data_IF_912133438633
#
_entry.id   IF_912133438633
#
_cell.length_a   1.000
_cell.length_b   1.000
_cell.length_c   1.000
_cell.angle_alpha   90.00
_cell.angle_beta   90.00
_cell.angle_gamma   90.00
#
_symmetry.space_group_name_H-M   'P 1'
#
loop_
_entity.id
_entity.type
_entity.pdbx_description
1 polymer ?
#
# COMPACT_ATOMS: atom_id res chain seq x y z
N UNK A 1 -12.91 -13.00 -1.81
CA UNK A 1 -11.79 -13.49 -1.54
C UNK A 1 -11.10 -12.71 -1.67
N UNK A 2 -10.04 -12.14 -1.01
CA UNK A 2 -8.69 -10.88 -1.49
C UNK A 2 -7.52 -11.82 -2.19
N UNK A 3 -6.79 -11.42 -2.94
CA UNK A 3 -6.12 -11.27 -3.89
C UNK A 3 -5.17 -10.24 -3.97
N UNK A 4 -3.52 -10.90 -3.63
CA UNK A 4 -2.84 -9.85 -3.75
C UNK A 4 -1.64 -10.00 -5.14
N UNK A 5 -1.32 -9.25 -5.89
CA UNK A 5 -1.24 -9.20 -7.02
C UNK A 5 0.13 -8.30 -6.98
N UNK A 6 0.90 -8.85 -7.52
CA UNK A 6 2.57 -7.74 -8.04
C UNK A 6 2.64 -7.35 -9.32
N UNK A 7 2.51 -7.13 -9.79
CA UNK A 7 3.00 -6.03 -11.35
C UNK A 7 3.85 -5.40 -11.54
N UNK A 8 4.85 -5.96 -12.47
CA UNK A 8 6.07 -5.02 -13.00
C UNK A 8 5.80 -4.36 -13.97
N UNK A 9 6.14 -2.89 -14.01
CA UNK A 9 5.67 -2.03 -15.52
C UNK A 9 6.91 -1.27 -15.72
N UNK A 10 7.00 -0.94 -16.79
CA UNK A 10 7.97 0.24 -16.92
C UNK A 10 7.23 1.88 -16.56
N UNK A 11 8.33 2.16 -15.82
CA UNK A 11 8.50 3.64 -15.03
C UNK A 11 7.92 4.54 -15.85
N UNK A 12 6.99 4.76 -16.32
CA UNK A 12 6.52 5.44 -17.53
C UNK A 12 5.41 6.58 -17.03
N UNK A 13 5.62 7.93 -17.47
CA UNK A 13 4.33 8.95 -16.73
C UNK A 13 3.21 8.09 -17.59
N UNK A 14 2.12 8.17 -17.00
CA UNK A 14 0.62 7.22 -17.08
C UNK A 14 0.26 6.15 -17.19
N UNK A 15 1.61 5.12 -17.12
CA UNK A 15 1.60 3.97 -16.86
C UNK A 15 0.36 3.62 -15.61
N UNK A 16 0.70 3.72 -14.45
CA UNK A 16 -0.41 3.28 -13.68
C UNK A 16 -1.73 4.27 -13.30
N UNK A 17 -1.98 5.48 -14.30
CA UNK A 17 -3.20 5.79 -14.84
C UNK A 17 -3.78 4.79 -15.97
N UNK A 18 -3.14 4.20 -16.70
CA UNK A 18 -3.67 2.98 -17.51
C UNK A 18 -4.43 1.81 -17.10
N UNK A 19 -3.53 1.39 -15.80
CA UNK A 19 -4.17 0.26 -14.67
C UNK A 19 -5.13 0.67 -14.15
N UNK A 20 -5.34 1.97 -13.41
CA UNK A 20 -6.23 2.21 -12.66
C UNK A 20 -7.46 2.70 -13.78
N UNK A 21 -7.46 3.22 -15.17
CA UNK A 21 -8.32 3.15 -15.95
C UNK A 21 -8.62 1.84 -16.64
N UNK A 22 -8.23 0.55 -16.30
CA UNK A 22 -8.44 -0.51 -16.72
C UNK A 22 -9.90 -1.52 -15.72
N UNK A 23 -8.86 -1.04 -14.59
CA UNK A 23 -10.19 -1.32 -13.08
C UNK A 23 -11.34 -0.95 -13.22
N UNK A 24 -10.98 0.36 -13.13
CA UNK A 24 -12.28 1.35 -13.58
C UNK A 24 -13.39 1.21 -14.33
N UNK A 25 -13.17 0.99 -16.01
CA UNK A 25 -13.32 0.26 -17.06
C UNK A 25 -14.14 -0.86 -16.51
N UNK A 26 -13.80 -1.91 -16.12
CA UNK A 26 -14.14 -3.47 -15.61
C UNK A 26 -14.69 -3.61 -14.47
N UNK A 27 -15.05 -2.39 -13.38
CA UNK A 27 -16.00 -2.55 -12.55
C UNK A 27 -14.92 -3.49 -11.06
N UNK A 28 -13.95 -3.49 -11.24
CA UNK A 28 -12.97 -3.87 -10.33
C UNK A 28 -12.84 -3.29 -9.90
N UNK A 29 -12.91 -3.37 -7.83
CA UNK A 29 -12.99 -2.84 -6.79
C UNK A 29 -10.89 -2.90 -6.38
N UNK A 30 -10.00 -2.02 -6.33
CA UNK A 30 -8.67 -2.29 -5.69
C UNK A 30 -9.09 -1.67 -4.30
N UNK A 31 -9.22 -2.68 -3.31
CA UNK A 31 -8.35 -2.53 -1.82
C UNK A 31 -7.45 -1.79 -1.28
N UNK A 32 -6.34 -2.01 -1.89
CA UNK A 32 -4.72 -1.36 -1.59
C UNK A 32 -3.93 -1.14 -2.63
N UNK A 33 -3.04 -0.33 -3.03
CA UNK A 33 -2.42 0.11 -3.76
C UNK A 33 -0.88 0.47 -3.72
N UNK A 34 0.13 -0.28 -3.72
CA UNK A 34 1.30 0.06 -3.33
C UNK A 34 2.18 0.57 -4.44
N UNK A 35 2.67 1.40 -4.77
CA UNK A 35 3.64 1.72 -5.62
C UNK A 35 5.38 2.02 -5.95
N UNK A 36 5.95 1.43 -6.05
CA UNK A 36 7.30 1.74 -5.72
C UNK A 36 8.50 1.23 -6.81
N UNK A 37 10.18 1.88 -6.85
CA UNK A 37 10.92 1.40 -7.54
C UNK A 37 11.20 -0.03 -7.79
N UNK A 38 11.17 -0.72 -9.10
CA UNK A 38 11.74 -2.05 -8.93
C UNK A 38 13.19 -2.00 -8.89
N UNK A 39 14.09 -3.45 -8.70
CA UNK A 39 15.20 -3.51 -8.73
C UNK A 39 16.16 -3.48 -9.44
N UNK A 40 15.33 -3.18 -11.36
CA UNK A 40 16.14 -3.01 -12.69
C UNK A 40 15.43 -1.06 -12.64
N UNK A 41 16.77 -0.56 -13.06
CA UNK A 41 16.37 1.04 -13.30
C UNK A 41 15.26 1.06 -14.58
N UNK A 42 14.61 2.25 -14.35
CA UNK A 42 13.09 2.48 -15.45
C UNK A 42 11.91 1.63 -15.10
N UNK A 43 11.92 0.85 -14.37
CA UNK A 43 11.49 0.10 -13.83
C UNK A 43 10.21 0.11 -12.42
N UNK A 44 9.01 0.26 -12.25
CA UNK A 44 7.98 0.51 -11.34
C UNK A 44 7.31 -1.42 -10.91
N UNK A 45 7.23 -1.52 -9.36
CA UNK A 45 6.31 -2.73 -9.00
C UNK A 45 5.06 -1.87 -8.34
N UNK A 46 4.25 -2.67 -8.86
CA UNK A 46 2.83 -2.31 -8.39
C UNK A 46 2.40 -3.56 -7.48
N UNK A 47 2.25 -3.13 -5.92
CA UNK A 47 1.68 -4.42 -5.46
C UNK A 47 -0.01 -3.93 -4.80
N UNK A 48 -0.78 -4.56 -5.69
CA UNK A 48 -2.22 -4.49 -5.32
C UNK A 48 -2.75 -5.56 -4.48
N UNK A 49 -3.56 -5.36 -3.63
CA UNK A 49 -4.80 -6.49 -3.55
C UNK A 49 -6.28 -5.77 -4.38
N UNK A 50 -6.30 -6.83 -4.14
CA UNK A 50 -8.43 -6.78 -4.89
C UNK A 50 -9.30 -8.34 -4.42
N UNK A 51 -10.33 -7.56 -4.52
CA UNK A 51 -11.30 -8.77 -4.00
C UNK A 51 -11.91 -9.07 -5.23
N UNK A 52 -12.21 -10.82 -5.10
CA UNK A 52 -13.16 -11.02 -6.45
C UNK A 52 -12.92 -12.63 -5.73
N UNK A 53 -13.38 -13.46 -6.69
CA UNK A 53 -13.12 -15.22 -7.13
C UNK A 53 -12.18 -15.26 -8.14
N UNK A 54 -11.61 -16.11 -8.06
CA UNK A 54 -10.29 -16.91 -9.45
C UNK A 54 -10.87 -16.92 -10.53
N UNK A 55 -11.49 -16.67 -11.44
CA UNK A 55 -12.43 -16.38 -12.27
C UNK A 55 -12.54 -14.88 -12.76
N UNK A 56 -12.42 -14.09 -11.78
CA UNK A 56 -12.14 -12.61 -11.56
C UNK A 56 -11.10 -12.53 -11.67
N UNK A 57 -9.90 -13.02 -10.64
CA UNK A 57 -8.28 -13.04 -10.41
C UNK A 57 -7.76 -13.15 -12.09
N UNK A 58 -8.56 -14.44 -12.68
CA UNK A 58 -7.76 -14.56 -14.23
C UNK A 58 -8.43 -13.89 -15.01
N UNK A 59 -9.17 -13.11 -14.85
CA UNK A 59 -9.65 -11.72 -15.86
C UNK A 59 -8.71 -11.02 -15.98
N UNK A 60 -8.57 -10.45 -14.50
CA UNK A 60 -7.54 -9.32 -14.01
C UNK A 60 -6.36 -9.62 -14.56
N UNK A 61 -6.03 -10.60 -14.28
CA UNK A 61 -4.48 -10.93 -14.77
C UNK A 61 -3.81 -10.77 -16.36
N UNK A 62 -4.82 -11.51 -16.46
CA UNK A 62 -4.94 -11.21 -18.47
C UNK A 62 -5.04 -10.06 -19.23
N UNK A 63 -5.77 -8.98 -18.53
CA UNK A 63 -6.36 -7.67 -18.86
C UNK A 63 -5.10 -7.05 -18.60
N UNK A 64 -4.41 -7.05 -17.48
CA UNK A 64 -3.18 -6.38 -16.86
C UNK A 64 -1.65 -6.94 -18.08
N UNK A 65 -1.86 -8.02 -18.17
CA UNK A 65 -0.93 -8.79 -19.47
C UNK A 65 -1.12 -8.14 -20.85
N UNK A 66 -2.27 -7.24 -21.54
CA UNK A 66 -2.47 -6.87 -22.63
C UNK A 66 -2.08 -5.39 -22.17
N UNK A 67 -1.21 -4.78 -21.66
CA UNK A 67 -0.69 -3.43 -21.43
C UNK A 67 0.40 -3.08 -21.56
N UNK A 68 0.70 -2.47 -22.50
CA UNK A 68 2.08 -2.27 -23.20
C UNK A 68 2.90 -1.51 -21.91
N UNK A 69 3.09 -1.43 -21.20
CA UNK A 69 3.70 -1.10 -20.21
C UNK A 69 3.95 -2.38 -18.53
N UNK A 70 2.84 -2.95 -19.00
CA UNK A 70 3.24 -4.23 -18.31
C UNK A 70 4.35 -5.15 -18.76
N UNK A 71 5.24 -5.76 -17.74
CA UNK A 71 5.98 -6.63 -18.05
C UNK A 71 5.84 -8.12 -17.56
N UNK A 72 5.32 -7.96 -16.61
CA UNK A 72 5.05 -9.48 -15.31
C UNK A 72 3.82 -9.06 -14.99
N UNK A 73 3.34 -9.67 -14.42
CA UNK A 73 1.92 -9.83 -13.51
C UNK A 73 2.30 -11.23 -12.36
N UNK A 74 2.33 -11.57 -11.31
CA UNK A 74 2.70 -12.54 -10.52
C UNK A 74 1.38 -12.21 -9.30
N UNK A 75 0.53 -13.44 -9.36
CA UNK A 75 -0.40 -13.36 -8.10
C UNK A 75 0.42 -14.47 -6.71
N UNK A 76 0.55 -13.57 -6.03
CA UNK A 76 1.30 -13.61 -4.71
C UNK A 76 0.35 -14.54 -3.71
N UNK A 77 -1.38 -14.42 -3.62
CA UNK A 77 -2.09 -14.93 -3.00
C UNK A 77 -1.47 -16.24 -1.80
N UNK A 78 -1.04 -16.72 -3.05
CA UNK A 78 -1.08 -18.35 -2.53
C UNK A 78 0.58 -18.47 -1.94
N UNK A 79 1.10 -17.64 -2.25
CA UNK A 79 2.66 -17.52 -2.15
C UNK A 79 3.13 -17.38 -0.56
N UNK A 80 3.95 -17.64 0.12
CA UNK A 80 4.25 -17.42 1.42
C UNK A 80 5.05 -15.78 1.42
N UNK A 81 4.40 -14.67 2.22
CA UNK A 81 5.06 -13.12 2.03
C UNK A 81 4.78 -12.65 3.05
N UNK A 82 5.95 -11.10 3.64
CA UNK A 82 6.17 -10.53 4.31
C UNK A 82 5.31 -9.68 4.06
N UNK A 83 4.33 -9.67 5.14
CA UNK A 83 3.24 -7.88 4.63
C UNK A 83 3.58 -7.14 5.78
N UNK A 84 3.70 -5.46 5.39
CA UNK A 84 4.22 -4.86 6.51
C UNK A 84 3.57 -3.42 6.00
N UNK A 85 2.85 -2.83 6.78
CA UNK A 85 2.25 -1.61 6.73
C UNK A 85 3.10 -0.41 7.63
N UNK A 86 3.19 0.66 7.47
CA UNK A 86 3.22 1.82 7.85
C UNK A 86 2.68 2.93 8.08
N UNK A 87 2.50 3.13 9.23
CA UNK A 87 1.45 4.12 9.87
C UNK A 87 1.82 4.92 10.29
N UNK A 88 1.60 6.51 10.04
CA UNK A 88 1.94 7.23 10.90
C UNK A 88 0.71 8.26 11.15
N UNK A 89 0.48 8.18 12.99
CA UNK A 89 -0.36 8.83 13.80
C UNK A 89 0.02 10.24 13.97
N UNK A 90 -0.20 11.01 14.17
CA UNK A 90 -0.02 12.60 14.82
C UNK A 90 -1.45 12.65 15.62
N UNK A 91 -1.27 12.43 16.63
CA UNK A 91 -1.70 13.08 17.66
C UNK A 91 -2.00 14.11 18.91
N UNK A 92 -3.27 14.97 18.51
CA UNK A 92 -2.78 16.18 19.66
C UNK A 92 -2.98 15.79 20.90
N UNK A 93 -1.62 15.38 21.87
CA UNK A 93 -1.82 14.71 23.58
C UNK A 93 -1.08 16.28 23.79
N UNK A 94 -1.96 16.84 25.17
CA UNK A 94 -0.92 17.93 25.96
C UNK A 94 -0.13 17.08 26.70
N UNK A 95 0.82 17.58 27.15
CA UNK A 95 2.03 16.74 27.91
C UNK A 95 1.65 16.10 29.14
N UNK A 96 1.01 16.27 29.61
CA UNK A 96 0.20 15.72 30.83
C UNK A 96 -0.44 14.31 30.32
N UNK A 97 -0.77 14.08 29.16
CA UNK A 97 -1.52 12.96 28.86
C UNK A 97 -0.83 12.37 27.43
N UNK A 98 0.40 12.48 27.52
CA UNK A 98 0.86 11.81 26.33
C UNK A 98 1.28 10.57 26.54
N UNK A 99 2.05 10.09 27.64
CA UNK A 99 1.95 8.80 28.26
C UNK A 99 1.06 7.96 27.57
N UNK A 100 -0.35 8.50 28.18
CA UNK A 100 -1.59 7.20 28.14
C UNK A 100 -2.20 7.49 26.44
N UNK A 101 -1.98 8.23 26.08
CA UNK A 101 -2.22 8.03 23.95
C UNK A 101 -1.32 7.04 23.98
N UNK A 102 0.29 7.12 24.21
CA UNK A 102 1.15 5.84 23.91
C UNK A 102 0.82 4.53 23.70
N UNK A 103 0.00 4.32 25.40
CA UNK A 103 -0.34 3.03 26.14
C UNK A 103 -1.58 3.06 24.68
N UNK A 104 -2.59 3.36 25.19
CA UNK A 104 -3.56 3.16 24.24
C UNK A 104 -4.07 2.91 23.08
N UNK A 105 -2.92 3.43 22.55
CA UNK A 105 -2.84 3.47 20.76
C UNK A 105 -2.18 1.91 20.51
N UNK A 106 -0.86 1.85 21.07
CA UNK A 106 -0.06 0.34 21.06
C UNK A 106 -0.87 -0.31 20.94
N UNK A 107 -1.71 -1.24 21.54
CA UNK A 107 -2.11 -2.34 21.80
C UNK A 107 -3.13 -2.58 20.76
N UNK A 108 -3.55 -1.49 19.75
CA UNK A 108 -4.23 -1.66 18.90
C UNK A 108 -3.61 -1.60 17.29
N UNK A 109 -2.57 -1.67 17.46
CA UNK A 109 -1.45 -1.49 16.13
C UNK A 109 -1.05 -2.92 16.22
N UNK A 110 -1.00 -3.42 14.60
CA UNK A 110 -0.65 -4.53 14.14
C UNK A 110 0.97 -4.37 14.41
N UNK A 111 1.90 -3.60 14.86
CA UNK A 111 3.06 -3.66 14.57
C UNK A 111 3.71 -2.75 15.76
N UNK A 112 4.81 -3.40 16.42
CA UNK A 112 5.50 -2.58 17.35
C UNK A 112 6.17 -1.12 16.34
N UNK A 113 5.92 -0.44 17.04
CA UNK A 113 6.23 1.13 15.81
C UNK A 113 7.40 1.05 17.41
N UNK A 114 8.72 1.47 16.91
CA UNK A 114 10.10 2.22 17.84
C UNK A 114 9.57 3.57 18.07
N UNK A 115 9.09 3.60 19.57
CA UNK A 115 8.81 5.01 20.18
C UNK A 115 10.00 6.00 19.59
N UNK A 116 9.86 7.02 19.39
CA UNK A 116 10.28 7.70 19.06
C UNK A 116 10.60 9.09 19.78
N UNK A 117 11.66 8.73 20.94
CA UNK A 117 11.26 9.72 21.95
C UNK A 117 12.31 11.06 22.31
N UNK A 118 12.74 11.10 21.23
CA UNK A 118 13.56 12.47 21.11
C UNK A 118 13.47 13.10 20.04
N UNK A 119 12.35 13.92 20.17
CA UNK A 119 11.83 15.22 19.40
C UNK A 119 12.24 16.36 20.59
N UNK A 120 13.24 16.47 21.40
CA UNK A 120 13.42 17.33 22.23
C UNK A 120 13.41 18.66 21.48
N UNK A 121 13.05 19.93 21.41
CA UNK A 121 12.88 20.82 20.86
C UNK A 121 12.13 21.45 19.63
N UNK A 122 11.07 21.18 18.89
CA UNK A 122 9.85 21.35 18.57
C UNK A 122 9.00 21.81 18.81
N UNK A 123 8.20 22.52 18.84
CA UNK A 123 6.64 22.55 19.39
C UNK A 123 6.20 21.97 18.58
N UNK A 124 5.69 21.16 18.55
CA UNK A 124 4.29 20.17 17.96
C UNK A 124 3.44 21.34 16.94
N UNK A 125 3.78 21.60 16.03
CA UNK A 125 2.47 22.07 15.23
C UNK A 125 1.53 21.31 14.78
N UNK A 126 0.64 21.34 14.76
CA UNK A 126 -0.82 20.99 14.21
C UNK A 126 -0.53 19.34 13.31
N UNK A 127 -0.38 18.81 13.76
CA UNK A 127 -0.96 17.73 12.53
C UNK A 127 -1.38 16.73 12.11
N UNK A 128 -1.48 15.95 10.97
CA UNK A 128 -2.47 15.59 10.45
C UNK A 128 -2.50 13.81 10.88
N UNK A 129 -4.00 13.22 11.26
CA UNK A 129 -3.87 11.41 10.90
C UNK A 129 -3.98 11.65 9.35
N UNK A 130 -3.38 10.72 8.33
CA UNK A 130 -3.67 10.51 7.44
C UNK A 130 -3.89 8.53 7.33
N UNK A 131 -5.12 8.39 6.88
CA UNK A 131 -4.94 6.64 7.25
C UNK A 131 -4.38 5.92 6.19
#
# INVERSE_FOLDING_TARGET
MKHTLSVLMEDESGALSRIAGLFARRGFNIDSLAVGPAEAGGQSRLTMVVEGDDQTLQQIAKQLDKLVNVLQVLDLTQRPAVERELMLLKVAAPAESRSAVGFEILPHLPLRLPFIDDLEGHPCREGFIEP
#
